data_IF_476338762033
#
_entry.id   IF_476338762033
#
_cell.length_a   1.000
_cell.length_b   1.000
_cell.length_c   1.000
_cell.angle_alpha   90.00
_cell.angle_beta   90.00
_cell.angle_gamma   90.00
#
_symmetry.space_group_name_H-M   'P 1'
#
loop_
_entity.id
_entity.type
_entity.pdbx_description
1 polymer ?
#
# COMPACT_ATOMS: atom_id res chain seq x y z
N UNK A 1 -5.11 5.23 -13.88
CA UNK A 1 -4.55 4.87 -14.66
C UNK A 1 -5.46 3.76 -14.91
N UNK A 2 -5.75 2.97 -15.88
CA UNK A 2 -6.93 2.18 -16.06
C UNK A 2 -6.77 1.07 -14.52
N UNK A 3 -7.96 0.90 -13.94
CA UNK A 3 -8.26 -0.01 -13.06
C UNK A 3 -7.52 -1.31 -13.24
N UNK A 4 -6.36 -1.76 -12.78
CA UNK A 4 -5.71 -2.73 -13.18
C UNK A 4 -5.83 -3.98 -13.54
N UNK A 5 -6.47 -4.90 -13.83
CA UNK A 5 -6.67 -6.14 -13.78
C UNK A 5 -6.77 -7.11 -12.80
N UNK A 6 -5.75 -6.74 -11.58
CA UNK A 6 -5.35 -7.38 -10.82
C UNK A 6 -5.74 -7.64 -9.27
N UNK A 7 -7.03 -8.20 -9.21
CA UNK A 7 -7.54 -8.69 -7.70
C UNK A 7 -6.60 -8.45 -6.70
N UNK A 8 -5.29 -8.54 -6.51
CA UNK A 8 -4.71 -8.35 -5.61
C UNK A 8 -3.00 -7.80 -5.46
N UNK A 9 -2.64 -7.13 -4.66
CA UNK A 9 -1.64 -6.45 -4.80
C UNK A 9 -0.77 -7.59 -4.17
N UNK A 10 0.57 -8.23 -4.92
CA UNK A 10 1.43 -8.50 -4.22
C UNK A 10 1.86 -7.99 -3.52
N UNK A 11 2.20 -8.25 -2.34
CA UNK A 11 3.26 -7.29 -1.68
C UNK A 11 4.98 -7.82 -1.68
N UNK A 12 5.28 -9.12 -2.24
CA UNK A 12 6.80 -8.91 -2.90
C UNK A 12 7.31 -8.27 -4.25
N UNK A 13 6.05 -8.06 -5.39
CA UNK A 13 6.27 -7.57 -5.88
C UNK A 13 6.15 -5.92 -6.05
N UNK A 14 6.97 -5.40 -5.67
CA UNK A 14 7.26 -3.52 -5.11
C UNK A 14 6.59 -3.17 -6.21
N UNK A 15 6.05 -3.25 -7.27
CA UNK A 15 5.83 -2.37 -8.75
C UNK A 15 4.10 -2.53 -8.64
N UNK A 16 3.42 -3.02 -7.95
CA UNK A 16 1.88 -2.87 -7.78
C UNK A 16 1.78 -1.68 -6.05
N UNK A 17 2.77 -2.01 -5.70
CA UNK A 17 2.54 -1.55 -4.04
C UNK A 17 3.16 0.15 -4.85
N UNK A 18 4.27 0.30 -5.39
CA UNK A 18 4.57 1.42 -5.88
C UNK A 18 3.57 2.31 -6.59
N UNK A 19 2.72 2.10 -7.26
CA UNK A 19 1.17 1.97 -8.12
C UNK A 19 0.81 2.50 -7.64
N UNK A 20 0.20 1.79 -6.47
CA UNK A 20 -0.78 2.47 -4.92
C UNK A 20 0.15 3.64 -4.30
N UNK A 21 1.14 3.83 -3.66
CA UNK A 21 1.36 5.09 -3.57
C UNK A 21 1.81 6.05 -4.48
N UNK A 22 2.20 5.86 -5.55
CA UNK A 22 1.98 6.93 -6.30
C UNK A 22 1.10 7.59 -6.71
N UNK A 23 -0.44 6.56 -7.02
CA UNK A 23 -1.32 7.63 -7.42
C UNK A 23 -1.90 8.17 -5.87
N UNK A 24 -1.44 8.11 -4.91
CA UNK A 24 -1.98 9.25 -3.83
C UNK A 24 -0.20 10.13 -3.53
N UNK A 25 0.41 10.53 -4.22
CA UNK A 25 1.69 11.29 -3.75
C UNK A 25 2.81 10.86 -3.27
N UNK A 26 2.53 9.10 -3.05
CA UNK A 26 3.82 9.19 -1.84
C UNK A 26 5.06 7.78 -2.75
N UNK A 27 4.82 8.90 -3.93
CA UNK A 27 5.92 7.99 -5.11
C UNK A 27 7.63 7.86 -4.78
N UNK A 28 8.07 6.86 -4.85
CA UNK A 28 9.69 7.38 -4.47
C UNK A 28 10.10 7.20 -3.73
N UNK A 29 9.66 6.81 -2.39
CA UNK A 29 10.21 6.33 -0.95
C UNK A 29 10.23 4.99 -1.24
N UNK A 30 11.24 3.87 -0.86
CA UNK A 30 11.98 2.63 0.03
C UNK A 30 11.13 2.61 0.89
N UNK A 31 10.66 3.77 1.88
CA UNK A 31 10.37 3.59 2.94
C UNK A 31 9.04 3.41 3.51
N UNK A 32 8.34 4.18 2.69
CA UNK A 32 6.81 4.17 2.72
C UNK A 32 6.19 2.35 2.02
N UNK A 33 6.62 2.01 1.39
CA UNK A 33 7.18 0.70 0.50
C UNK A 33 6.96 -0.12 1.87
N UNK A 34 8.07 0.00 2.46
CA UNK A 34 7.97 -0.99 3.85
C UNK A 34 7.00 -0.54 4.69
N UNK A 35 6.28 0.52 5.37
CA UNK A 35 5.37 0.60 5.83
C UNK A 35 3.95 0.21 5.67
N UNK A 36 3.87 0.26 4.33
CA UNK A 36 2.67 -0.35 3.93
C UNK A 36 2.66 -1.88 3.60
N UNK A 37 3.87 -2.56 3.02
CA UNK A 37 4.24 -4.02 3.78
C UNK A 37 4.11 -4.19 5.15
N UNK A 38 4.62 -3.96 6.02
CA UNK A 38 4.31 -3.76 7.72
C UNK A 38 2.68 -3.67 8.31
N UNK A 39 2.31 -2.76 7.83
CA UNK A 39 0.48 -2.51 7.88
C UNK A 39 -0.35 -3.53 7.17
N UNK A 40 -0.01 -3.98 6.25
CA UNK A 40 -0.89 -4.78 5.42
C UNK A 40 -0.18 -6.65 6.60
N UNK A 41 0.71 -7.00 6.71
CA UNK A 41 1.49 -7.88 7.51
C UNK A 41 0.77 -7.51 8.77
N UNK A 42 0.70 -7.08 9.73
CA UNK A 42 0.38 -6.43 10.76
C UNK A 42 -0.88 -6.38 11.49
N UNK A 43 -2.01 -5.85 10.09
CA UNK A 43 -3.22 -5.05 10.64
C UNK A 43 -4.22 -5.77 9.66
N UNK A 44 -3.83 -5.97 8.49
CA UNK A 44 -5.10 -6.48 7.44
C UNK A 44 -4.64 -7.99 7.52
N UNK A 45 -3.52 -8.35 7.56
CA UNK A 45 -3.08 -10.21 7.63
C UNK A 45 -3.15 -10.93 8.62
N UNK A 46 -4.40 -11.76 9.50
CA UNK A 46 -4.53 -12.34 10.45
C UNK A 46 -3.46 -13.84 9.55
N UNK A 47 -3.06 -13.98 8.96
CA UNK A 47 -2.09 -15.34 8.27
C UNK A 47 -1.50 -15.24 7.15
N UNK A 48 -0.62 -15.95 7.12
CA UNK A 48 0.69 -16.15 6.35
C UNK A 48 0.82 -16.30 4.53
N UNK A 49 -0.52 -15.55 4.16
CA UNK A 49 -0.66 -15.32 2.89
C UNK A 49 0.42 -13.80 2.29
N UNK A 50 0.80 -13.69 1.01
CA UNK A 50 1.51 -12.55 0.59
C UNK A 50 0.93 -11.49 -0.28
N UNK A 51 -0.51 -11.63 -0.24
CA UNK A 51 -1.31 -10.74 -1.18
C UNK A 51 -2.33 -10.40 -0.44
N UNK A 52 -2.56 -8.88 -1.08
CA UNK A 52 -3.70 -8.23 0.27
C UNK A 52 -4.57 -7.93 -1.49
N UNK A 53 -5.71 -7.81 -1.34
CA UNK A 53 -6.60 -7.08 -2.50
C UNK A 53 -6.74 -5.42 -2.77
N UNK A 54 -6.85 -5.04 -3.46
CA UNK A 54 -6.76 -3.53 -3.65
C UNK A 54 -7.91 -2.71 -3.22
N UNK A 55 -8.77 -3.71 -3.03
CA UNK A 55 -10.29 -3.17 -1.82
C UNK A 55 -9.89 -3.14 -1.16
N UNK A 56 -9.14 -4.18 -0.38
CA UNK A 56 -9.03 -3.96 1.28
C UNK A 56 -8.02 -2.92 1.52
N UNK A 57 -6.78 -2.54 0.69
CA UNK A 57 -5.84 -2.08 1.26
C UNK A 57 -6.91 -0.21 0.97
N UNK A 58 -7.67 -0.26 0.13
CA UNK A 58 -8.23 0.91 -0.02
C UNK A 58 -9.44 1.36 1.23
N UNK A 59 -9.89 0.34 1.60
CA UNK A 59 -10.60 0.24 2.69
C UNK A 59 -9.80 0.41 4.36
N UNK A 60 -9.05 -0.12 4.48
CA UNK A 60 -8.16 0.20 5.21
C UNK A 60 -7.30 1.55 5.67
N UNK A 61 -7.13 2.06 4.16
CA UNK A 61 -6.71 3.62 3.65
C UNK A 61 -7.68 4.53 4.34
N UNK A 62 -8.76 4.32 4.25
CA UNK A 62 -10.48 5.38 4.60
C UNK A 62 -10.79 4.88 5.98
N UNK A 63 -10.53 3.89 6.52
CA UNK A 63 -11.01 3.30 7.61
C UNK A 63 -10.18 3.89 9.12
N UNK A 64 -8.94 3.14 8.71
CA UNK A 64 -8.17 3.43 9.57
C UNK A 64 -6.52 4.46 9.20
N UNK A 65 -6.75 5.90 8.83
CA UNK A 65 -6.24 6.97 8.05
C UNK A 65 -4.77 6.56 9.67
N UNK A 66 -4.35 6.41 10.81
CA UNK A 66 -4.01 5.79 11.19
C UNK A 66 -3.02 5.40 11.31
N UNK A 67 -2.86 4.34 10.59
CA UNK A 67 -2.57 3.39 10.25
C UNK A 67 -1.00 3.31 9.30
N UNK A 68 -1.76 4.68 8.49
CA UNK A 68 -0.80 4.85 7.47
C UNK A 68 0.03 6.55 7.71
N UNK A 69 -0.43 6.90 8.91
CA UNK A 69 0.28 8.10 9.35
C UNK A 69 1.78 8.22 9.27
N UNK A 70 2.46 7.12 9.39
CA UNK A 70 4.00 7.31 8.99
C UNK A 70 4.46 7.07 7.39
N UNK A 71 3.38 7.51 6.58
CA UNK A 71 3.54 7.91 5.02
C UNK A 71 3.97 8.92 4.90
N UNK A 72 5.65 9.04 4.48
CA UNK A 72 6.30 10.43 4.28
C UNK A 72 5.52 10.97 2.32
N UNK A 73 5.16 11.79 2.35
CA UNK A 73 4.44 13.30 1.17
C UNK A 73 5.82 12.64 0.39
N UNK A 74 5.87 12.43 -0.89
CA UNK A 74 6.86 13.33 -2.32
C UNK A 74 6.65 14.36 -2.29
N UNK A 75 6.47 15.11 -1.17
CA UNK A 75 7.00 16.76 -1.91
C UNK A 75 8.32 16.89 -2.42
N UNK A 76 8.18 16.62 -3.55
CA UNK A 76 9.38 17.33 -4.44
C UNK A 76 9.39 18.50 -4.14
N UNK A 77 10.54 18.94 -3.19
CA UNK A 77 11.59 20.33 -3.53
C UNK A 77 12.01 20.39 -4.79
#
# INVERSE_FOLDING_TARGET
MARSDYDFINLSLAHELNEWLAERGYAGQADNRNWVAEVVACKLQDSFCMNVSWDALNTAYSEHPEWFSGLVSGDEN
#
